data_IF_451323704935
#
_entry.id   IF_451323704935
#
_cell.length_a   1.000
_cell.length_b   1.000
_cell.length_c   1.000
_cell.angle_alpha   90.00
_cell.angle_beta   90.00
_cell.angle_gamma   90.00
#
_symmetry.space_group_name_H-M   'P 1'
#
loop_
_entity.id
_entity.type
_entity.pdbx_description
1 polymer ?
#
# COMPACT_ATOMS: atom_id res chain seq x y z
N UNK A 1 -14.69 17.86 13.94
CA UNK A 1 -13.93 17.60 12.51
C UNK A 1 -14.23 16.72 11.10
N UNK A 2 -15.51 17.19 10.56
CA UNK A 2 -16.13 16.45 9.49
C UNK A 2 -14.99 15.67 8.42
N UNK A 3 -14.61 14.52 9.03
CA UNK A 3 -13.90 13.42 7.75
C UNK A 3 -14.62 13.13 6.62
N UNK A 4 -14.70 14.32 5.27
CA UNK A 4 -15.36 14.32 4.38
C UNK A 4 -14.41 12.86 3.51
N UNK A 5 -15.17 11.62 3.74
CA UNK A 5 -14.41 10.66 2.74
C UNK A 5 -14.54 11.12 1.16
N UNK A 6 -13.35 10.69 0.94
CA UNK A 6 -12.96 10.81 -0.50
C UNK A 6 -13.22 9.74 -1.71
N UNK A 7 -14.17 10.05 -2.53
CA UNK A 7 -14.90 8.89 -3.26
C UNK A 7 -14.14 8.80 -4.83
N UNK A 8 -14.07 7.96 -5.40
CA UNK A 8 -13.44 8.16 -6.62
C UNK A 8 -11.95 6.83 -6.81
N UNK A 9 -11.94 6.57 -7.98
CA UNK A 9 -10.92 5.82 -8.47
C UNK A 9 -9.53 6.45 -8.25
N UNK A 10 -8.50 5.43 -8.03
CA UNK A 10 -6.99 6.41 -7.99
C UNK A 10 -7.08 6.43 -9.55
N UNK A 11 -6.28 7.57 -9.53
CA UNK A 11 -5.93 7.86 -11.08
C UNK A 11 -4.46 7.02 -11.14
N UNK A 12 -4.15 6.37 -12.57
CA UNK A 12 -3.77 5.32 -13.04
C UNK A 12 -2.32 5.64 -12.81
N UNK A 13 -1.86 7.13 -13.05
CA UNK A 13 -0.79 8.02 -12.79
C UNK A 13 0.18 7.54 -11.67
N UNK A 14 -0.94 7.95 -10.50
CA UNK A 14 -0.69 7.65 -8.96
C UNK A 14 -0.25 6.02 -9.33
N UNK A 15 -1.25 5.33 -9.48
CA UNK A 15 -1.54 3.62 -9.10
C UNK A 15 0.38 3.34 -9.23
N UNK A 16 0.54 3.52 -10.81
CA UNK A 16 1.68 3.47 -11.76
C UNK A 16 2.98 3.87 -10.73
N UNK A 17 2.88 4.79 -9.53
CA UNK A 17 3.90 5.33 -9.15
C UNK A 17 4.00 4.69 -7.71
N UNK A 18 2.50 4.43 -7.00
CA UNK A 18 2.55 3.44 -5.67
C UNK A 18 3.23 1.79 -5.88
N UNK A 19 2.91 1.08 -7.12
CA UNK A 19 3.45 0.35 -7.45
C UNK A 19 4.95 0.17 -7.70
N UNK A 20 5.59 1.40 -8.20
CA UNK A 20 7.47 1.58 -8.16
C UNK A 20 8.03 2.32 -6.96
N UNK A 21 6.98 2.56 -5.85
CA UNK A 21 7.69 2.96 -4.28
C UNK A 21 7.40 1.58 -3.84
N UNK A 22 6.60 0.86 -3.78
CA UNK A 22 6.17 -0.21 -3.43
C UNK A 22 7.19 -1.68 -3.44
N UNK A 23 7.59 -1.71 -4.72
CA UNK A 23 8.32 -2.71 -5.42
C UNK A 23 9.93 -2.27 -4.51
N UNK A 24 10.55 -1.46 -4.59
CA UNK A 24 11.82 -0.78 -3.66
C UNK A 24 11.06 -0.35 -2.23
N UNK A 25 10.18 -0.44 -1.81
CA UNK A 25 10.14 -0.52 0.24
C UNK A 25 10.00 -2.35 -0.10
N UNK A 26 9.09 -3.43 -0.57
CA UNK A 26 9.11 -4.77 -0.43
C UNK A 26 10.61 -5.33 -0.94
N UNK A 27 11.72 -4.99 -1.82
CA UNK A 27 12.78 -5.59 -1.88
C UNK A 27 13.80 -5.06 -0.91
N UNK A 28 13.32 -3.88 -0.10
CA UNK A 28 14.54 -3.95 1.03
C UNK A 28 13.85 -4.43 2.08
N UNK A 29 12.85 -4.69 2.66
CA UNK A 29 12.48 -4.90 3.83
C UNK A 29 12.65 -7.09 3.60
N UNK A 30 12.66 -7.27 1.60
CA UNK A 30 13.01 -8.51 1.48
C UNK A 30 14.23 -8.68 1.99
N UNK A 31 15.41 -8.11 1.70
CA UNK A 31 17.06 -7.94 1.99
C UNK A 31 17.18 -8.07 3.52
N UNK A 32 16.22 -7.07 4.25
CA UNK A 32 16.67 -6.60 5.95
C UNK A 32 15.98 -8.08 6.61
N UNK A 33 15.27 -8.23 6.05
CA UNK A 33 14.08 -9.25 7.25
C UNK A 33 13.66 -10.22 6.56
N UNK A 34 13.50 -11.03 5.37
CA UNK A 34 13.03 -12.13 4.72
C UNK A 34 11.76 -11.78 4.51
N UNK A 35 11.30 -13.12 3.94
CA UNK A 35 10.01 -13.13 3.45
C UNK A 35 8.83 -13.11 4.10
N UNK A 36 9.27 -13.93 5.48
CA UNK A 36 8.70 -14.12 6.38
C UNK A 36 7.76 -12.79 7.43
N UNK A 37 8.82 -12.19 7.44
CA UNK A 37 8.58 -10.61 7.84
C UNK A 37 7.71 -10.25 7.06
N UNK A 38 7.61 -9.70 5.82
CA UNK A 38 6.86 -9.29 4.78
C UNK A 38 5.14 -9.67 5.25
N UNK A 39 5.02 -11.13 5.16
CA UNK A 39 3.81 -11.63 5.72
C UNK A 39 2.84 -10.74 6.87
N UNK A 40 4.10 -10.88 7.87
CA UNK A 40 4.08 -10.95 9.65
C UNK A 40 3.57 -9.11 9.79
N UNK A 41 4.22 -8.41 8.88
CA UNK A 41 3.55 -6.57 8.50
C UNK A 41 2.91 -6.51 8.08
N UNK A 42 2.78 -7.22 6.94
CA UNK A 42 0.93 -7.05 6.14
C UNK A 42 -0.17 -7.70 6.68
N UNK A 43 -0.29 -8.13 7.56
CA UNK A 43 -1.16 -8.91 8.31
C UNK A 43 -1.09 -7.80 9.44
N UNK A 44 -0.49 -7.09 10.16
CA UNK A 44 -0.26 -6.21 11.24
C UNK A 44 -1.09 -4.77 10.43
N UNK A 45 -2.41 -4.74 10.99
CA UNK A 45 -3.31 -3.58 10.51
C UNK A 45 -2.71 -1.74 10.66
N UNK A 46 -2.14 -2.02 11.30
CA UNK A 46 -1.76 -0.50 11.44
C UNK A 46 -0.11 -0.36 10.84
N UNK A 47 0.51 -1.38 10.35
CA UNK A 47 1.44 -1.62 9.47
C UNK A 47 1.19 -1.14 8.17
N UNK A 48 -0.23 -1.82 7.74
CA UNK A 48 -0.98 -2.13 6.66
C UNK A 48 -1.35 -0.84 6.27
N UNK A 49 -2.25 -0.08 7.23
CA UNK A 49 -2.60 1.64 6.83
C UNK A 49 -1.23 2.24 6.63
N UNK A 50 0.04 2.19 7.56
CA UNK A 50 0.97 3.03 7.07
C UNK A 50 1.67 3.21 5.97
N UNK A 51 1.98 1.26 5.54
CA UNK A 51 1.79 1.55 3.80
C UNK A 51 1.03 2.54 3.08
N UNK A 52 -0.11 1.90 3.21
CA UNK A 52 -1.26 2.51 1.91
C UNK A 52 -1.16 4.06 2.36
N UNK A 53 -1.11 5.12 3.40
CA UNK A 53 -0.59 6.41 3.43
C UNK A 53 0.99 6.90 2.52
N UNK A 54 1.55 6.04 3.14
CA UNK A 54 3.24 6.26 2.43
C UNK A 54 2.88 5.92 1.35
N UNK A 55 2.74 5.22 0.54
CA UNK A 55 2.29 5.08 -0.92
C UNK A 55 1.55 6.30 -1.55
N UNK A 56 0.49 7.04 -0.74
CA UNK A 56 0.07 8.24 -1.55
C UNK A 56 -1.23 8.25 -1.12
N UNK A 57 -2.06 7.36 -0.08
CA UNK A 57 -3.05 7.21 -0.10
C UNK A 57 -3.49 7.69 1.22
N UNK A 58 -4.80 8.27 1.34
CA UNK A 58 -5.20 9.35 2.34
C UNK A 58 -5.55 8.35 3.12
N UNK A 59 -5.50 8.67 4.46
CA UNK A 59 -6.29 7.56 5.46
C UNK A 59 -7.77 7.62 5.52
N UNK A 60 -8.19 8.80 4.89
CA UNK A 60 -10.11 8.95 4.94
C UNK A 60 -10.69 8.61 3.97
N UNK A 61 -10.13 7.64 2.71
CA UNK A 61 -10.35 7.22 1.22
C UNK A 61 -10.66 5.77 2.12
N UNK A 62 -11.70 5.71 1.33
CA UNK A 62 -13.11 4.23 1.73
C UNK A 62 -12.11 2.99 0.69
N UNK A 63 -11.47 3.85 -0.48
CA UNK A 63 -10.46 2.68 -0.83
C UNK A 63 -9.23 1.92 -0.64
N UNK A 64 -8.88 2.39 0.31
CA UNK A 64 -7.56 2.53 1.09
C UNK A 64 -6.89 1.09 1.10
N UNK A 65 -7.84 0.26 1.63
CA UNK A 65 -7.47 -1.47 1.39
C UNK A 65 -7.57 -2.46 -0.08
N UNK A 66 -8.93 -1.70 -1.11
CA UNK A 66 -8.69 -2.43 -2.14
C UNK A 66 -7.53 -1.90 -3.02
N UNK A 67 -6.65 -0.54 -2.90
CA UNK A 67 -6.49 0.03 -3.71
C UNK A 67 -4.86 -0.55 -3.51
N UNK A 68 -4.20 -0.46 -1.97
CA UNK A 68 -3.14 -1.04 -1.29
C UNK A 68 -2.87 -2.78 -2.11
N UNK A 69 -4.06 -2.90 -1.86
CA UNK A 69 -3.78 -4.61 -2.35
C UNK A 69 -3.42 -4.78 -3.65
N UNK A 70 -4.15 -4.16 -4.82
CA UNK A 70 -4.26 -3.87 -5.82
C UNK A 70 -3.06 -3.87 -6.12
N UNK A 71 -2.17 -2.50 -5.53
CA UNK A 71 -0.74 -1.80 -5.78
C UNK A 71 0.02 -3.42 -5.45
N UNK A 72 -0.15 -3.77 -4.06
CA UNK A 72 0.51 -5.52 -3.48
C UNK A 72 0.88 -6.65 -4.83
N UNK A 73 -0.23 -6.38 -5.06
CA UNK A 73 -0.98 -7.54 -6.15
C UNK A 73 0.69 -7.49 -7.09
N UNK A 74 0.68 -5.93 -7.86
CA UNK A 74 1.55 -5.77 -8.68
C UNK A 74 2.80 -5.87 -8.47
N UNK A 75 2.95 -5.23 -6.99
CA UNK A 75 4.47 -5.13 -6.26
C UNK A 75 5.22 -6.74 -6.42
N UNK A 76 4.52 -7.90 -6.25
CA UNK A 76 4.65 -9.35 -6.14
C UNK A 76 4.36 -9.96 -7.85
N UNK A 77 4.24 -9.72 -8.86
CA UNK A 77 3.72 -10.01 -9.73
C UNK A 77 2.78 -11.49 -9.63
N UNK A 78 1.81 -11.37 -8.93
CA UNK A 78 0.59 -11.70 -8.85
C UNK A 78 -0.43 -11.36 -9.64
#
# INVERSE_FOLDING_TARGET
>A
MELRLHYGETPRWLFERMVRLGRGIVKVMASEFGRTEILRRLSDPLFFQALSNTLGFDWDSSGSTTVTCGVLREVFNL
#
